data_IF_636566111821
#
_entry.id   IF_636566111821
#
_cell.length_a   1.000
_cell.length_b   1.000
_cell.length_c   1.000
_cell.angle_alpha   90.00
_cell.angle_beta   90.00
_cell.angle_gamma   90.00
#
_symmetry.space_group_name_H-M   'P 1'
#
loop_
_entity.id
_entity.type
_entity.pdbx_description
1 polymer ?
#
# COMPACT_ATOMS: atom_id res chain seq x y z
N UNK A 1 1.55 -11.60 24.13
CA UNK A 1 3.17 -11.06 22.78
C UNK A 1 2.67 -9.69 22.35
N UNK A 2 3.74 -9.36 21.70
CA UNK A 2 3.92 -8.22 20.76
C UNK A 2 3.58 -8.58 19.58
N UNK A 3 3.10 -8.72 18.32
CA UNK A 3 3.86 -9.31 17.30
C UNK A 3 4.22 -8.09 16.48
N UNK A 4 4.95 -8.50 15.32
CA UNK A 4 5.40 -7.22 14.37
C UNK A 4 4.61 -6.94 13.61
N UNK A 5 4.30 -5.43 12.75
CA UNK A 5 3.28 -5.12 11.93
C UNK A 5 3.30 -5.55 10.74
N UNK A 6 2.50 -5.99 10.02
CA UNK A 6 3.43 -6.57 8.22
C UNK A 6 2.48 -4.97 7.47
N UNK A 7 3.37 -4.07 7.20
CA UNK A 7 3.14 -3.46 6.81
C UNK A 7 3.50 -3.52 4.79
N UNK A 8 2.00 -3.25 3.73
CA UNK A 8 2.19 -3.62 2.45
C UNK A 8 2.85 -2.35 1.65
N UNK A 9 3.96 -3.19 1.24
CA UNK A 9 4.86 -1.93 0.80
C UNK A 9 4.36 -1.30 -1.06
N UNK A 10 3.72 -0.27 -0.79
CA UNK A 10 2.92 0.56 -2.32
C UNK A 10 2.28 -0.42 -2.37
N UNK A 11 1.49 -1.01 -1.49
CA UNK A 11 0.20 -1.63 -1.33
C UNK A 11 0.92 -3.56 -1.45
N UNK A 12 0.06 -4.31 -2.29
CA UNK A 12 -0.01 -5.63 -2.99
C UNK A 12 1.01 -5.56 -3.73
N UNK A 13 1.85 -5.16 -3.67
CA UNK A 13 2.43 -4.80 -5.20
C UNK A 13 3.34 -5.58 -6.21
N UNK A 14 3.34 -7.09 -5.19
CA UNK A 14 3.44 -8.63 -6.18
C UNK A 14 2.55 -9.09 -6.68
N UNK A 15 0.90 -8.55 -6.76
CA UNK A 15 -0.67 -9.37 -6.98
C UNK A 15 -1.07 -8.25 -7.63
N UNK A 16 -0.96 -6.67 -7.24
CA UNK A 16 -1.40 -5.75 -8.65
C UNK A 16 -0.31 -4.60 -8.56
N UNK A 17 -0.07 -3.78 -9.80
CA UNK A 17 0.69 -2.49 -9.81
C UNK A 17 0.62 -1.72 -8.87
N UNK A 18 1.97 -1.42 -8.71
CA UNK A 18 2.30 -0.42 -7.14
C UNK A 18 1.89 1.22 -7.56
N UNK A 19 1.31 1.21 -6.01
CA UNK A 19 0.65 2.34 -5.65
C UNK A 19 -0.36 2.81 -6.30
N UNK A 20 -1.49 2.03 -6.65
CA UNK A 20 -3.22 1.89 -7.33
C UNK A 20 -4.03 1.05 -6.17
N UNK A 21 -5.11 1.58 -6.27
CA UNK A 21 -5.93 1.23 -5.49
C UNK A 21 -6.48 -0.67 -5.39
N UNK A 22 -5.86 -1.07 -6.71
CA UNK A 22 -6.25 -2.28 -6.83
C UNK A 22 -4.78 -3.48 -5.88
N UNK A 23 -3.98 -2.62 -5.34
CA UNK A 23 -2.28 -3.26 -4.77
C UNK A 23 -3.11 -3.31 -3.34
N UNK A 24 -3.83 -2.09 -3.26
CA UNK A 24 -4.05 -1.49 -1.72
C UNK A 24 -5.92 -2.29 -1.39
N UNK A 25 -6.75 -2.68 -2.21
CA UNK A 25 -7.49 -3.68 -1.79
C UNK A 25 -7.22 -4.94 -1.83
N UNK A 26 -6.13 -5.24 -2.40
CA UNK A 26 -5.40 -6.69 -2.41
C UNK A 26 -4.56 -6.80 -0.89
N UNK A 27 -4.15 -5.71 -0.60
CA UNK A 27 -3.71 -5.34 0.82
C UNK A 27 -4.43 -6.04 2.07
N UNK A 28 -5.79 -4.87 1.74
CA UNK A 28 -6.75 -5.11 2.85
C UNK A 28 -7.07 -6.53 2.76
N UNK A 29 -7.42 -7.32 1.95
CA UNK A 29 -7.82 -8.68 1.17
C UNK A 29 -7.10 -9.81 2.39
N UNK A 30 -6.12 -9.07 2.20
CA UNK A 30 -4.46 -10.35 3.13
C UNK A 30 -4.64 -9.83 4.43
N UNK A 31 -5.32 -9.19 4.84
CA UNK A 31 -5.34 -8.12 6.17
C UNK A 31 -3.78 -8.05 6.76
N UNK A 32 -3.20 -7.11 6.13
CA UNK A 32 -2.27 -6.02 6.46
C UNK A 32 -2.55 -5.71 7.05
N UNK A 33 -1.34 -5.04 8.12
CA UNK A 33 -1.64 -3.98 9.47
C UNK A 33 -1.57 -2.22 9.03
N UNK A 34 -1.28 -2.33 7.67
CA UNK A 34 -1.25 -1.11 7.27
C UNK A 34 -0.17 -0.68 5.59
N UNK A 35 -1.02 0.03 5.21
CA UNK A 35 -0.18 0.34 3.92
C UNK A 35 0.86 1.02 3.86
N UNK A 36 1.72 1.08 2.81
CA UNK A 36 2.68 2.35 2.74
C UNK A 36 2.61 2.65 1.09
N UNK A 37 2.84 3.77 0.98
CA UNK A 37 2.74 4.15 -0.23
C UNK A 37 3.74 5.44 -0.87
N UNK A 38 4.10 6.08 -2.15
CA UNK A 38 4.74 6.71 -1.95
C UNK A 38 3.70 8.00 -2.96
N UNK A 39 4.31 9.29 -2.78
CA UNK A 39 3.10 10.27 -3.10
C UNK A 39 4.66 11.53 -3.68
N UNK A 40 3.98 11.76 -4.96
CA UNK A 40 4.49 13.13 -5.59
C UNK A 40 3.68 14.61 -6.36
N UNK A 41 4.08 15.89 -5.80
CA UNK A 41 3.69 16.69 -6.05
C UNK A 41 3.39 17.17 -7.71
N UNK A 42 1.95 17.16 -8.18
CA UNK A 42 2.42 17.62 -9.36
C UNK A 42 2.19 19.21 -9.82
N UNK A 43 2.69 20.05 -11.09
CA UNK A 43 2.91 20.98 -11.47
C UNK A 43 1.96 22.12 -10.86
N UNK A 44 0.77 21.25 -10.83
CA UNK A 44 -0.47 22.08 -10.49
C UNK A 44 -0.85 22.46 -8.96
N UNK A 45 0.37 21.50 -8.00
CA UNK A 45 0.44 21.56 -6.80
C UNK A 45 -0.75 20.59 -6.24
N UNK A 46 -0.93 19.11 -7.21
CA UNK A 46 -1.67 18.21 -6.35
C UNK A 46 -1.07 17.29 -5.86
#
# INVERSE_FOLDING_TARGET
MHKPFVIAHRGASAYAPENTIAAFNKALDMAADGIEIDVHLTKDRH
#
